data_IF_474470747525
#
_entry.id   IF_474470747525
#
_cell.length_a   1.000
_cell.length_b   1.000
_cell.length_c   1.000
_cell.angle_alpha   90.00
_cell.angle_beta   90.00
_cell.angle_gamma   90.00
#
_symmetry.space_group_name_H-M   'P 1'
#
loop_
_entity.id
_entity.type
_entity.pdbx_description
1 polymer ?
#
# COMPACT_ATOMS: atom_id res chain seq x y z
N UNK A 1 8.81 -10.79 -11.37
CA UNK A 1 8.57 -11.38 -13.01
C UNK A 1 8.95 -13.15 -13.23
N UNK A 2 7.98 -13.78 -13.69
CA UNK A 2 8.56 -14.78 -14.12
C UNK A 2 8.67 -14.90 -15.69
N UNK A 3 9.73 -15.02 -16.34
CA UNK A 3 9.66 -15.38 -18.12
C UNK A 3 10.57 -16.17 -18.36
N UNK A 4 9.34 -16.81 -19.36
CA UNK A 4 9.73 -18.32 -19.63
C UNK A 4 9.11 -18.62 -21.13
N UNK A 5 10.43 -19.26 -21.76
CA UNK A 5 10.91 -19.25 -22.74
C UNK A 5 11.46 -20.61 -22.82
N UNK A 6 10.76 -21.83 -23.71
CA UNK A 6 11.24 -22.62 -23.82
C UNK A 6 12.04 -23.28 -24.96
N UNK A 7 12.21 -22.25 -26.21
CA UNK A 7 12.90 -22.16 -27.29
C UNK A 7 14.28 -22.24 -27.09
N UNK A 8 14.62 -21.52 -25.59
CA UNK A 8 16.17 -21.17 -25.70
C UNK A 8 16.52 -22.56 -25.83
N UNK A 9 18.28 -22.37 -26.41
CA UNK A 9 19.03 -23.45 -26.67
C UNK A 9 19.61 -23.59 -24.81
N UNK A 10 20.36 -22.25 -24.39
CA UNK A 10 20.80 -22.59 -23.04
C UNK A 10 19.31 -23.13 -22.02
N UNK A 11 19.30 -24.20 -21.13
CA UNK A 11 18.73 -24.60 -20.21
C UNK A 11 18.06 -23.00 -19.08
N UNK A 12 19.06 -22.39 -18.73
CA UNK A 12 19.11 -21.76 -18.02
C UNK A 12 18.36 -20.32 -18.01
N UNK A 13 18.07 -20.14 -19.44
CA UNK A 13 17.53 -18.87 -20.15
C UNK A 13 15.90 -19.30 -20.57
N UNK A 14 15.53 -20.44 -19.82
CA UNK A 14 14.23 -21.29 -20.89
C UNK A 14 13.20 -20.72 -19.19
N UNK A 15 13.63 -20.20 -18.03
CA UNK A 15 12.78 -20.14 -17.06
C UNK A 15 13.94 -18.95 -16.44
N UNK A 16 13.19 -17.69 -16.09
CA UNK A 16 13.84 -16.83 -15.14
C UNK A 16 12.59 -16.11 -14.35
N UNK A 17 13.59 -15.74 -12.88
CA UNK A 17 12.57 -15.17 -11.77
C UNK A 17 13.00 -14.33 -11.33
N UNK A 18 12.55 -13.03 -11.12
CA UNK A 18 12.74 -11.61 -10.57
C UNK A 18 11.73 -11.41 -9.83
N UNK A 19 12.41 -11.13 -8.60
CA UNK A 19 11.79 -10.30 -7.04
C UNK A 19 12.58 -9.06 -7.29
N UNK A 20 11.36 -7.94 -6.83
CA UNK A 20 11.78 -6.70 -6.64
C UNK A 20 12.99 -6.15 -8.00
N UNK A 21 12.60 -6.87 -9.54
CA UNK A 21 13.23 -6.14 -10.38
C UNK A 21 14.99 -7.35 -10.39
N UNK A 22 15.22 -7.83 -9.65
CA UNK A 22 16.49 -8.59 -9.48
C UNK A 22 16.33 -9.96 -9.97
N UNK A 23 17.12 -10.48 -10.93
CA UNK A 23 17.45 -12.24 -11.30
C UNK A 23 17.33 -12.68 -9.88
N UNK A 24 16.85 -14.01 -9.83
CA UNK A 24 16.95 -14.94 -8.98
C UNK A 24 17.84 -16.04 -9.10
N UNK A 25 19.18 -16.96 -8.37
CA UNK A 25 19.58 -17.92 -8.55
C UNK A 25 18.79 -18.98 -8.64
N UNK A 26 18.60 -20.03 -9.83
CA UNK A 26 17.42 -20.89 -9.48
C UNK A 26 18.80 -21.98 -9.25
N UNK A 27 18.27 -22.95 -8.11
CA UNK A 27 18.76 -24.67 -7.72
C UNK A 27 18.34 -25.46 -8.26
N UNK A 28 18.38 -25.92 -9.47
CA UNK A 28 17.79 -27.22 -10.20
C UNK A 28 17.23 -28.40 -9.21
N UNK A 29 16.00 -28.65 -9.42
CA UNK A 29 15.20 -29.68 -8.31
C UNK A 29 15.55 -31.06 -9.34
N UNK A 30 15.70 -32.22 -8.73
CA UNK A 30 15.85 -33.59 -9.63
C UNK A 30 15.24 -33.98 -10.95
N UNK A 31 14.53 -32.50 -11.40
CA UNK A 31 13.61 -32.46 -12.50
C UNK A 31 14.45 -31.96 -14.10
N UNK A 32 15.21 -30.84 -13.40
CA UNK A 32 15.68 -29.91 -13.69
C UNK A 32 15.43 -29.56 -14.47
N UNK A 33 15.76 -27.85 -15.64
CA UNK A 33 14.91 -27.32 -16.36
C UNK A 33 13.83 -27.87 -17.46
N UNK A 34 12.93 -27.27 -17.84
CA UNK A 34 12.26 -27.75 -19.26
C UNK A 34 13.27 -28.08 -20.20
N UNK A 35 12.76 -29.04 -20.90
CA UNK A 35 13.39 -29.40 -22.01
C UNK A 35 13.27 -28.61 -23.27
N UNK A 36 14.33 -28.18 -24.30
CA UNK A 36 13.86 -27.56 -25.37
C UNK A 36 12.59 -27.56 -26.06
N UNK A 37 12.03 -26.51 -26.07
CA UNK A 37 10.97 -26.35 -27.12
C UNK A 37 9.31 -27.03 -26.23
N UNK A 38 9.77 -27.60 -24.76
CA UNK A 38 8.60 -28.39 -24.20
C UNK A 38 7.12 -26.83 -24.26
N UNK A 39 6.06 -27.82 -24.77
CA UNK A 39 4.63 -27.18 -24.47
C UNK A 39 4.14 -27.16 -23.13
N UNK A 40 4.28 -26.56 -22.63
CA UNK A 40 3.71 -26.44 -20.93
C UNK A 40 2.37 -26.24 -20.92
N UNK A 41 1.85 -26.48 -19.45
CA UNK A 41 0.42 -26.56 -19.33
C UNK A 41 0.19 -24.68 -19.24
N UNK A 42 0.91 -23.68 -18.91
CA UNK A 42 0.46 -22.47 -19.06
C UNK A 42 0.17 -22.15 -20.33
N UNK A 43 -1.25 -21.07 -20.79
CA UNK A 43 -1.88 -20.35 -21.96
C UNK A 43 -2.49 -22.41 -22.59
N UNK A 44 -2.40 -23.36 -21.73
CA UNK A 44 -3.10 -24.17 -22.87
C UNK A 44 -4.40 -24.85 -22.32
N UNK A 45 -5.44 -24.66 -23.44
CA UNK A 45 -6.88 -24.78 -22.73
C UNK A 45 -7.21 -25.48 -22.56
N UNK A 46 -6.63 -26.81 -22.44
CA UNK A 46 -7.15 -28.10 -21.29
C UNK A 46 -7.09 -27.93 -20.42
N UNK A 47 -6.45 -26.70 -19.56
CA UNK A 47 -6.70 -26.73 -17.87
C UNK A 47 -7.37 -24.88 -17.37
N UNK A 48 -7.39 -24.94 -16.57
CA UNK A 48 -8.20 -23.69 -16.14
C UNK A 48 -7.12 -22.93 -15.81
N UNK A 49 -6.98 -21.94 -15.87
CA UNK A 49 -6.01 -20.82 -15.10
C UNK A 49 -6.53 -19.98 -14.12
N UNK A 50 -5.59 -19.73 -13.18
CA UNK A 50 -6.21 -19.16 -11.56
C UNK A 50 -5.86 -17.93 -11.21
N UNK A 51 -5.98 -17.43 -10.74
CA UNK A 51 -5.77 -16.13 -9.92
C UNK A 51 -6.27 -16.00 -8.29
N UNK A 52 -5.03 -16.15 -7.57
CA UNK A 52 -5.24 -16.27 -6.44
C UNK A 52 -5.79 -18.06 -5.73
N UNK A 53 -5.97 -18.61 -6.31
CA UNK A 53 -6.22 -19.87 -6.01
C UNK A 53 -5.71 -20.88 -6.76
N UNK A 54 -5.13 -22.34 -6.18
CA UNK A 54 -4.29 -23.32 -6.25
C UNK A 54 -5.79 -24.22 -6.08
N UNK A 55 -6.15 -25.38 -7.17
CA UNK A 55 -7.12 -26.18 -7.04
C UNK A 55 -6.61 -27.86 -6.37
N UNK A 56 -5.42 -28.34 -6.49
CA UNK A 56 -5.16 -29.51 -6.25
C UNK A 56 -4.98 -29.64 -4.66
N UNK A 57 -4.78 -28.81 -4.02
CA UNK A 57 -4.79 -28.46 -2.32
C UNK A 57 -6.09 -27.35 -1.60
N UNK A 58 -6.74 -27.05 -2.74
CA UNK A 58 -7.61 -25.97 -2.49
C UNK A 58 -7.08 -25.21 -1.61
N UNK A 59 -6.05 -24.37 -2.10
CA UNK A 59 -5.13 -23.50 -1.21
C UNK A 59 -5.59 -21.88 -1.59
N UNK A 60 -6.16 -21.09 -0.83
CA UNK A 60 -5.90 -19.58 -1.07
C UNK A 60 -5.49 -18.71 -1.37
N UNK A 61 -4.94 -18.06 -1.93
CA UNK A 61 -4.29 -16.79 -1.56
C UNK A 61 -4.48 -15.86 -0.52
N UNK A 62 -3.74 -15.49 0.43
CA UNK A 62 -4.09 -14.84 2.16
C UNK A 62 -3.43 -13.64 1.54
N UNK A 63 -4.17 -11.95 1.32
CA UNK A 63 -3.36 -11.05 1.33
C UNK A 63 -4.01 -9.80 0.13
N UNK A 64 -2.77 -9.04 -0.04
CA UNK A 64 -3.49 -8.22 -1.30
C UNK A 64 -2.56 -8.45 -2.72
N UNK A 65 -3.82 -8.55 -4.07
CA UNK A 65 -2.96 -8.26 -5.10
C UNK A 65 -3.22 -7.15 -5.96
N UNK A 66 -2.19 -6.70 -6.68
CA UNK A 66 -2.09 -5.70 -7.26
C UNK A 66 -1.62 -5.99 -8.95
N UNK A 67 -1.89 -5.81 -9.97
CA UNK A 67 -1.24 -5.75 -11.17
C UNK A 67 -1.11 -6.91 -11.55
N UNK A 68 -1.95 -7.95 -12.18
CA UNK A 68 -1.77 -9.27 -12.39
C UNK A 68 -1.60 -9.28 -14.12
N UNK A 69 -0.18 -9.38 -14.43
CA UNK A 69 -0.14 -9.62 -16.25
C UNK A 69 0.25 -10.74 -16.61
N UNK A 70 -0.41 -11.48 -17.75
CA UNK A 70 0.69 -12.62 -18.51
C UNK A 70 0.43 -11.92 -19.75
N UNK A 71 1.48 -12.13 -20.30
CA UNK A 71 2.26 -11.40 -21.32
C UNK A 71 2.75 -12.19 -22.30
N UNK A 72 1.58 -13.59 -23.37
CA UNK A 72 1.68 -14.45 -24.93
C UNK A 72 2.65 -14.06 -25.51
N UNK A 73 3.53 -14.86 -25.99
CA UNK A 73 4.29 -14.79 -26.99
C UNK A 73 5.49 -14.06 -26.66
N UNK A 74 5.88 -13.20 -25.69
CA UNK A 74 7.04 -12.50 -25.87
C UNK A 74 7.69 -12.74 -24.05
N UNK A 75 8.41 -12.87 -24.29
CA UNK A 75 9.95 -12.99 -22.77
C UNK A 75 10.41 -11.80 -22.15
N UNK A 76 9.39 -11.04 -21.40
CA UNK A 76 9.84 -9.44 -21.01
C UNK A 76 10.67 -9.88 -19.97
N UNK A 77 11.60 -8.80 -19.70
CA UNK A 77 12.50 -8.54 -18.63
C UNK A 77 11.51 -7.43 -17.41
N UNK A 78 12.01 -7.64 -16.45
CA UNK A 78 11.25 -6.63 -15.15
C UNK A 78 10.96 -5.65 -14.91
N UNK A 79 12.20 -4.71 -16.47
CA UNK A 79 12.23 -3.16 -16.38
C UNK A 79 10.83 -2.79 -17.47
N UNK A 80 9.94 -4.11 -17.98
CA UNK A 80 8.64 -3.55 -18.42
C UNK A 80 7.55 -3.41 -17.75
N UNK A 81 7.90 -3.84 -16.11
CA UNK A 81 6.89 -4.07 -15.35
C UNK A 81 7.08 -2.84 -14.25
N UNK A 82 8.37 -2.10 -13.99
CA UNK A 82 9.03 -2.08 -13.08
C UNK A 82 10.17 -1.06 -13.26
N UNK A 83 10.90 -0.19 -12.33
CA UNK A 83 12.29 0.52 -12.06
C UNK A 83 12.34 0.31 -10.52
N UNK A 84 13.90 0.75 -11.02
CA UNK A 84 14.77 1.27 -9.74
C UNK A 84 14.52 2.39 -9.43
N UNK A 85 14.08 3.15 -8.52
CA UNK A 85 13.65 4.58 -7.88
C UNK A 85 15.47 5.15 -8.21
N UNK A 86 15.77 6.00 -8.38
CA UNK A 86 17.14 6.87 -9.47
C UNK A 86 18.04 7.24 -7.74
N UNK A 87 16.76 7.45 -6.49
CA UNK A 87 17.47 8.03 -5.64
C UNK A 87 17.84 7.46 -4.66
N UNK A 88 16.69 6.39 -4.30
CA UNK A 88 17.03 5.34 -2.82
C UNK A 88 17.34 4.04 -3.59
N UNK A 89 17.00 3.28 -5.04
CA UNK A 89 17.99 2.39 -5.45
C UNK A 89 17.30 1.29 -4.93
N UNK A 90 15.16 1.71 -4.48
CA UNK A 90 14.31 0.85 -4.20
C UNK A 90 13.58 0.27 -5.36
N UNK A 91 13.28 -1.00 -5.80
CA UNK A 91 12.30 -1.10 -7.20
C UNK A 91 11.45 -0.80 -6.54
N UNK A 92 10.56 -0.28 -7.72
CA UNK A 92 8.87 0.26 -7.93
C UNK A 92 8.47 -0.53 -9.00
N UNK A 93 6.84 -0.47 -8.87
CA UNK A 93 6.41 -0.84 -9.92
C UNK A 93 5.76 0.15 -10.58
N UNK A 94 6.13 0.39 -12.51
CA UNK A 94 5.52 1.05 -12.92
C UNK A 94 3.65 0.69 -13.21
N UNK A 95 3.32 2.24 -13.98
CA UNK A 95 1.97 1.94 -14.75
C UNK A 95 2.52 0.99 -16.15
N UNK A 96 1.81 0.11 -16.29
CA UNK A 96 1.87 -0.80 -17.30
C UNK A 96 0.62 -0.23 -18.11
N UNK A 97 1.26 0.01 -19.13
CA UNK A 97 0.73 0.71 -20.62
C UNK A 97 0.40 -0.85 -21.44
N UNK A 98 -0.23 -0.33 -22.53
CA UNK A 98 -0.55 -1.76 -24.07
C UNK A 98 0.83 -2.10 -24.24
N UNK A 99 0.93 -3.26 -23.86
CA UNK A 99 2.04 -3.89 -24.87
C UNK A 99 2.30 -4.29 -25.96
N UNK A 100 3.00 -3.72 -26.79
CA UNK A 100 3.10 -3.84 -28.25
C UNK A 100 3.39 -5.39 -28.47
N UNK A 101 2.41 -6.25 -29.13
CA UNK A 101 2.80 -7.42 -29.72
C UNK A 101 2.14 -8.57 -28.68
N UNK A 102 1.75 -8.23 -27.98
CA UNK A 102 1.03 -9.12 -26.50
C UNK A 102 0.14 -10.20 -27.64
N UNK A 103 0.60 -11.45 -27.14
CA UNK A 103 -0.48 -12.58 -27.97
C UNK A 103 -2.09 -12.30 -27.48
N UNK A 104 -2.72 -12.78 -28.33
CA UNK A 104 -4.50 -13.15 -27.87
C UNK A 104 -4.64 -13.64 -26.67
N UNK A 105 -3.72 -14.29 -26.08
CA UNK A 105 -3.92 -14.85 -24.51
C UNK A 105 -3.37 -14.32 -23.42
N UNK A 106 -3.07 -12.95 -23.72
CA UNK A 106 -2.40 -11.76 -22.55
C UNK A 106 -3.53 -11.27 -22.29
N UNK A 107 -3.61 -10.91 -20.57
CA UNK A 107 -3.92 -10.33 -19.98
C UNK A 107 -3.45 -9.28 -19.02
N UNK A 108 -4.60 -8.27 -18.37
CA UNK A 108 -4.01 -7.80 -17.65
C UNK A 108 -4.93 -7.02 -16.29
N UNK A 109 -5.05 -7.90 -15.08
CA UNK A 109 -6.21 -6.85 -14.10
C UNK A 109 -5.26 -6.24 -13.31
N UNK A 110 -5.90 -5.20 -13.26
CA UNK A 110 -5.48 -3.87 -13.00
C UNK A 110 -6.42 -4.05 -11.26
N UNK A 111 -7.57 -4.62 -11.02
CA UNK A 111 -8.40 -5.18 -10.46
C UNK A 111 -9.13 -3.59 -10.23
N UNK A 112 -9.35 -2.88 -10.98
CA UNK A 112 -10.19 -1.32 -10.61
C UNK A 112 -11.85 -1.44 -10.78
N UNK A 113 -12.25 -2.08 -11.85
CA UNK A 113 -13.53 -1.94 -12.20
C UNK A 113 -14.49 -3.21 -10.87
N UNK A 114 -14.70 -2.18 -10.14
CA UNK A 114 -15.90 -2.29 -8.85
C UNK A 114 -17.02 -3.55 -9.09
N UNK A 115 -17.18 -3.70 -10.58
CA UNK A 115 -18.49 -4.12 -10.86
C UNK A 115 -17.73 -5.85 -11.19
N UNK A 116 -17.09 -5.85 -11.50
CA UNK A 116 -16.48 -7.07 -12.22
C UNK A 116 -13.98 -7.00 -11.89
N UNK A 117 -14.03 -7.32 -10.64
CA UNK A 117 -12.16 -7.42 -10.06
C UNK A 117 -11.72 -7.93 -10.87
N UNK A 118 -12.31 -9.15 -11.88
CA UNK A 118 -11.55 -10.38 -12.87
C UNK A 118 -11.55 -9.87 -14.37
N UNK A 119 -12.26 -8.38 -14.29
CA UNK A 119 -12.32 -7.66 -15.95
C UNK A 119 -10.77 -7.18 -16.19
N UNK A 120 -10.21 -7.71 -17.82
CA UNK A 120 -9.59 -7.75 -18.32
C UNK A 120 -8.94 -5.98 -18.72
N UNK A 121 -7.75 -5.86 -18.03
CA UNK A 121 -7.97 -4.09 -18.62
C UNK A 121 -6.67 -3.98 -20.13
N UNK A 122 -6.30 -5.36 -20.47
CA UNK A 122 -5.58 -5.53 -21.68
C UNK A 122 -6.28 -4.80 -23.18
N UNK A 123 -7.41 -4.84 -23.11
CA UNK A 123 -8.08 -4.59 -24.20
C UNK A 123 -8.55 -5.86 -25.07
N UNK A 124 -7.99 -7.27 -24.46
CA UNK A 124 -8.03 -8.35 -25.24
C UNK A 124 -9.21 -9.17 -24.73
N UNK A 125 -9.83 -8.86 -23.94
CA UNK A 125 -11.07 -9.58 -23.27
C UNK A 125 -10.69 -10.40 -22.40
N UNK A 126 -9.51 -10.88 -22.08
CA UNK A 126 -9.78 -12.29 -21.49
C UNK A 126 -10.16 -12.39 -19.81
N UNK A 127 -11.24 -12.08 -19.51
CA UNK A 127 -11.65 -11.86 -18.52
C UNK A 127 -11.63 -13.12 -17.28
N UNK A 128 -11.80 -12.95 -16.15
CA UNK A 128 -11.61 -14.09 -14.94
C UNK A 128 -12.77 -13.65 -14.49
N UNK A 129 -13.44 -15.23 -13.94
CA UNK A 129 -14.81 -15.27 -13.29
C UNK A 129 -14.45 -14.87 -12.06
N UNK A 130 -15.07 -13.82 -11.41
CA UNK A 130 -14.82 -13.88 -10.07
C UNK A 130 -15.83 -14.67 -8.88
N UNK A 131 -14.66 -15.19 -8.55
CA UNK A 131 -15.14 -16.04 -6.91
C UNK A 131 -14.85 -15.42 -5.53
N UNK A 132 -16.15 -15.29 -5.06
CA UNK A 132 -16.05 -14.90 -3.55
C UNK A 132 -15.59 -13.32 -3.12
N UNK A 133 -15.83 -12.78 -4.26
CA UNK A 133 -14.80 -11.26 -4.49
C UNK A 133 -15.91 -10.14 -4.70
N UNK A 134 -16.19 -9.35 -4.07
CA UNK A 134 -17.29 -7.83 -3.96
C UNK A 134 -15.85 -6.73 -4.18
N UNK A 135 -16.79 -5.32 -4.54
CA UNK A 135 -16.50 -3.89 -4.28
C UNK A 135 -16.21 -4.29 -3.19
N UNK A 136 -15.94 -4.60 -1.86
CA UNK A 136 -15.78 -5.08 -0.80
C UNK A 136 -14.10 -5.01 -0.67
N UNK A 137 -13.87 -5.86 -1.22
CA UNK A 137 -12.04 -6.39 -1.23
C UNK A 137 -11.64 -5.72 -2.16
N UNK A 138 -11.68 -4.51 -3.06
CA UNK A 138 -11.32 -3.68 -3.66
C UNK A 138 -10.77 -2.92 -2.86
N UNK A 139 -9.26 -2.20 -2.55
CA UNK A 139 -8.57 -1.16 -2.30
C UNK A 139 -8.34 -0.41 -2.95
N UNK A 140 -8.20 0.79 -2.57
CA UNK A 140 -7.84 2.04 -3.26
C UNK A 140 -6.26 2.39 -3.47
N UNK A 141 -5.67 1.63 -2.57
CA UNK A 141 -4.56 1.50 -2.69
C UNK A 141 -3.28 0.85 -3.67
N UNK A 142 -2.71 1.54 -4.37
CA UNK A 142 -2.04 0.16 -5.62
C UNK A 142 -0.70 0.75 -5.66
N UNK A 143 0.21 -0.14 -6.14
CA UNK A 143 1.21 0.54 -7.04
C UNK A 143 1.69 1.28 -7.42
N UNK A 144 0.66 1.76 -8.23
CA UNK A 144 1.18 3.27 -9.02
C UNK A 144 0.41 4.51 -8.04
N UNK A 145 -0.77 4.40 -7.20
CA UNK A 145 -0.96 5.15 -6.23
C UNK A 145 -0.69 4.73 -5.27
N UNK A 146 0.12 4.84 -4.89
CA UNK A 146 0.44 4.29 -3.03
C UNK A 146 -0.12 5.72 -1.73
N UNK A 147 -0.35 5.23 -0.79
CA UNK A 147 -1.53 5.60 -0.20
C UNK A 147 -0.46 5.46 1.47
N UNK A 148 -0.50 6.45 2.60
CA UNK A 148 0.11 6.08 3.18
C UNK A 148 -0.61 5.10 4.65
N UNK A 149 -0.74 4.43 4.38
CA UNK A 149 -1.18 2.96 5.25
C UNK A 149 -0.88 2.95 6.47
N UNK A 150 -1.07 2.35 7.67
CA UNK A 150 -1.40 2.34 9.43
C UNK A 150 -0.31 1.17 9.14
N UNK A 151 0.86 1.34 9.73
CA UNK A 151 1.58 0.08 10.20
C UNK A 151 0.72 -0.94 11.17
N UNK A 152 1.04 -1.99 10.49
CA UNK A 152 0.40 -3.47 10.98
C UNK A 152 1.34 -3.94 12.57
N UNK A 153 2.12 -3.65 12.33
CA UNK A 153 3.11 -3.90 13.58
C UNK A 153 3.55 -2.96 14.29
N UNK A 154 2.82 -1.88 14.75
CA UNK A 154 2.61 -1.06 15.39
C UNK A 154 1.73 -1.22 16.05
N UNK A 155 1.72 -2.61 16.94
CA UNK A 155 0.32 -2.92 17.48
C UNK A 155 0.46 -2.79 19.13
N UNK A 156 1.10 -1.55 20.06
CA UNK A 156 1.41 -2.00 21.11
C UNK A 156 0.88 -1.98 22.28
N UNK A 157 -0.39 -1.38 22.20
CA UNK A 157 -1.08 -1.29 23.56
C UNK A 157 -2.38 -1.45 23.47
N UNK A 158 -3.63 -1.23 22.95
CA UNK A 158 -4.98 -1.78 22.86
C UNK A 158 -4.84 -2.33 20.78
N UNK A 159 -5.48 -3.31 21.29
CA UNK A 159 -6.22 -3.73 19.88
C UNK A 159 -7.18 -2.96 19.13
N UNK A 160 -6.69 -2.69 17.98
CA UNK A 160 -7.72 -2.00 17.17
C UNK A 160 -7.69 -2.97 15.77
N UNK A 161 -8.69 -2.50 14.88
CA UNK A 161 -8.76 -3.54 13.75
C UNK A 161 -8.38 -2.74 12.50
N UNK A 162 -7.43 -3.26 12.11
CA UNK A 162 -7.34 -2.73 11.08
C UNK A 162 -7.83 -3.24 9.60
N UNK A 163 -8.48 -3.03 8.06
CA UNK A 163 -9.10 -2.95 7.15
C UNK A 163 -8.69 -2.61 5.93
N UNK A 164 -9.63 -2.83 4.67
CA UNK A 164 -8.75 -2.02 3.49
C UNK A 164 -7.75 -1.91 3.33
N UNK A 165 -7.02 -2.85 3.01
CA UNK A 165 -5.47 -2.91 3.23
C UNK A 165 -4.73 -1.83 3.73
N UNK A 166 -5.12 -1.83 5.31
CA UNK A 166 -4.40 -0.74 6.07
C UNK A 166 -4.66 0.43 6.10
N UNK A 167 -5.66 0.57 5.04
CA UNK A 167 -6.26 2.00 4.92
C UNK A 167 -7.38 2.63 6.31
N UNK A 168 -7.83 1.63 6.85
CA UNK A 168 -8.80 1.97 7.97
C UNK A 168 -8.58 1.44 9.21
N UNK A 169 -8.65 2.09 10.14
CA UNK A 169 -8.56 1.78 11.76
C UNK A 169 -9.57 1.94 12.36
N UNK A 170 -9.99 0.46 12.78
CA UNK A 170 -11.20 0.57 13.84
C UNK A 170 -10.77 0.86 15.28
N UNK A 171 -10.75 1.98 16.01
CA UNK A 171 -10.37 1.63 17.50
C UNK A 171 -10.85 0.73 18.00
N UNK A 172 -10.26 -0.12 19.37
CA UNK A 172 -10.85 -0.68 20.32
C UNK A 172 -11.17 -0.35 21.78
N UNK A 173 -10.27 0.67 21.90
CA UNK A 173 -10.48 1.46 23.24
C UNK A 173 -9.50 2.36 23.53
N UNK A 174 -9.53 2.93 24.45
CA UNK A 174 -8.50 4.16 24.81
C UNK A 174 -6.67 4.01 24.48
N UNK A 175 -6.04 4.86 23.94
CA UNK A 175 -4.79 4.57 23.50
C UNK A 175 -4.34 3.42 22.66
N UNK A 176 -4.69 3.34 21.74
CA UNK A 176 -4.84 2.99 19.86
C UNK A 176 -3.57 3.57 19.16
N UNK A 177 -2.34 4.11 19.92
CA UNK A 177 -1.41 4.80 18.28
C UNK A 177 -1.50 3.65 17.50
N UNK A 178 -1.31 4.46 16.14
CA UNK A 178 -0.75 4.04 15.45
C UNK A 178 -0.07 4.68 14.02
N UNK A 179 0.94 4.40 13.52
CA UNK A 179 1.78 5.50 12.94
C UNK A 179 1.83 4.85 11.50
N UNK A 180 1.56 6.09 10.20
CA UNK A 180 1.99 5.33 9.37
C UNK A 180 3.18 5.01 8.84
N UNK A 181 2.80 4.08 7.59
CA UNK A 181 4.21 3.17 7.26
C UNK A 181 5.31 4.77 6.58
N UNK A 182 4.84 5.58 6.24
CA UNK A 182 6.10 6.33 6.02
C UNK A 182 6.66 7.28 6.51
N UNK A 183 8.26 7.11 6.88
CA UNK A 183 8.81 7.94 7.63
C UNK A 183 9.21 9.01 7.29
N UNK A 184 9.23 10.03 7.56
CA UNK A 184 10.00 11.46 6.67
C UNK A 184 10.86 12.04 7.57
N UNK A 185 12.00 12.37 6.78
CA UNK A 185 13.58 13.34 7.58
C UNK A 185 13.57 14.34 6.79
N UNK A 186 13.23 14.98 6.13
CA UNK A 186 13.40 15.99 5.11
C UNK A 186 12.16 16.56 4.52
N UNK A 187 12.01 17.53 3.97
CA UNK A 187 10.59 18.19 2.51
C UNK A 187 9.51 18.91 3.32
N UNK A 188 8.74 19.17 2.58
CA UNK A 188 7.57 19.54 2.90
C UNK A 188 6.18 18.04 2.44
N UNK A 189 5.42 18.08 3.56
CA UNK A 189 4.45 17.14 3.17
C UNK A 189 3.32 17.41 3.60
N UNK A 190 1.91 16.71 2.96
CA UNK A 190 0.55 16.70 3.30
C UNK A 190 -0.03 15.72 3.41
N UNK A 191 -0.91 15.46 3.98
CA UNK A 191 -1.85 13.92 4.16
C UNK A 191 -3.07 14.23 4.82
N UNK A 192 -4.03 13.93 4.14
CA UNK A 192 -5.24 13.95 5.10
C UNK A 192 -5.81 12.52 5.71
N UNK A 193 -6.76 12.36 6.71
CA UNK A 193 -7.22 11.43 8.02
C UNK A 193 -8.71 11.97 7.64
N UNK A 194 -9.46 11.07 7.43
CA UNK A 194 -11.13 11.09 7.50
C UNK A 194 -11.20 10.59 8.94
N UNK A 195 -11.82 11.20 9.69
CA UNK A 195 -12.52 10.57 10.97
C UNK A 195 -13.67 10.27 11.10
N UNK A 196 -14.20 9.10 10.85
CA UNK A 196 -15.43 9.20 11.57
C UNK A 196 -16.68 9.53 12.58
N UNK A 197 -15.88 9.46 13.92
CA UNK A 197 -16.07 9.59 14.99
C UNK A 197 -15.06 10.77 15.83
N UNK A 198 -15.07 12.10 15.27
CA UNK A 198 -14.14 13.13 15.75
C UNK A 198 -15.35 12.93 17.22
N UNK A 199 -14.71 12.94 18.24
CA UNK A 199 -15.36 13.60 19.50
C UNK A 199 -14.94 14.48 20.10
N UNK A 200 -15.64 15.51 20.91
CA UNK A 200 -14.68 16.80 22.03
C UNK A 200 -14.22 16.49 23.24
N UNK A 201 -14.44 14.96 23.44
CA UNK A 201 -13.42 14.53 24.73
C UNK A 201 -12.26 14.55 24.06
N UNK A 202 -10.94 14.02 25.22
CA UNK A 202 -9.76 13.47 24.28
C UNK A 202 -9.74 12.77 23.70
N UNK A 203 -10.46 11.87 23.33
CA UNK A 203 -10.65 10.70 22.62
C UNK A 203 -9.51 10.34 21.22
N UNK A 204 -9.47 11.17 20.26
CA UNK A 204 -9.01 11.45 19.12
C UNK A 204 -7.69 12.48 19.16
N UNK A 205 -6.77 11.54 18.15
CA UNK A 205 -5.48 12.78 17.57
C UNK A 205 -4.92 12.05 16.64
N UNK A 206 -4.46 13.21 15.73
CA UNK A 206 -4.12 13.57 14.43
C UNK A 206 -2.66 14.09 14.49
N UNK A 207 -1.52 13.67 14.04
CA UNK A 207 -0.30 14.05 14.39
C UNK A 207 1.38 13.29 13.92
N UNK A 208 2.01 14.05 14.32
CA UNK A 208 3.28 13.51 14.22
C UNK A 208 3.66 12.49 14.98
N UNK A 209 4.88 11.46 15.04
CA UNK A 209 5.72 11.04 16.24
C UNK A 209 7.01 10.58 15.91
N UNK A 210 8.18 10.55 16.38
CA UNK A 210 9.43 10.50 16.33
C UNK A 210 9.76 8.82 16.69
N UNK A 211 8.72 8.24 17.15
CA UNK A 211 9.15 7.02 17.92
C UNK A 211 7.23 6.42 17.42
N UNK A 212 7.90 4.76 17.43
CA UNK A 212 6.33 4.08 17.26
C UNK A 212 6.12 3.89 18.98
N UNK A 213 5.12 3.61 19.09
CA UNK A 213 4.30 3.58 20.13
C UNK A 213 5.06 2.16 20.80
N UNK A 214 4.68 2.11 22.23
CA UNK A 214 6.19 1.05 23.05
C UNK A 214 4.79 0.71 24.87
N UNK A 215 5.60 0.31 25.13
CA UNK A 215 4.59 0.01 26.55
C UNK A 215 4.48 1.23 27.43
N UNK A 216 6.08 1.82 26.92
CA UNK A 216 6.00 3.24 28.28
C UNK A 216 5.64 4.36 27.54
N UNK A 217 5.17 4.39 25.52
CA UNK A 217 4.96 5.48 24.99
C UNK A 217 3.61 5.24 24.57
N UNK A 218 2.66 4.72 25.25
CA UNK A 218 1.32 4.94 24.29
C UNK A 218 0.60 6.00 23.83
N UNK A 219 0.92 7.15 24.16
CA UNK A 219 0.69 8.44 23.90
C UNK A 219 1.79 9.20 22.91
N UNK A 220 1.71 9.36 21.87
CA UNK A 220 2.56 9.47 20.84
C UNK A 220 2.82 11.25 21.26
N UNK A 221 2.51 12.00 22.08
CA UNK A 221 3.15 13.24 22.51
C UNK A 221 3.23 13.41 23.76
N UNK A 222 3.03 12.40 24.45
CA UNK A 222 2.99 12.29 25.70
C UNK A 222 4.21 11.44 26.37
N UNK A 223 5.22 11.35 26.16
CA UNK A 223 6.42 10.57 26.65
C UNK A 223 7.21 11.17 27.83
N UNK A 224 6.95 10.64 29.20
CA UNK A 224 7.90 10.88 30.39
C UNK A 224 9.29 11.06 30.36
N UNK A 225 9.55 12.06 29.82
CA UNK A 225 10.96 12.77 29.08
C UNK A 225 11.63 13.05 27.89
N UNK A 226 10.39 12.84 26.86
CA UNK A 226 11.79 12.47 25.49
C UNK A 226 10.41 13.33 24.37
N UNK A 227 10.71 14.10 24.21
CA UNK A 227 10.37 15.06 22.91
C UNK A 227 9.98 13.83 21.66
N UNK A 228 8.25 13.53 21.81
CA UNK A 228 8.36 12.58 20.74
C UNK A 228 7.07 12.56 19.56
N UNK A 229 6.22 13.81 19.60
CA UNK A 229 5.73 14.15 18.58
C UNK A 229 4.34 15.54 18.97
N UNK A 230 3.89 16.01 17.78
CA UNK A 230 2.55 16.81 17.84
C UNK A 230 1.55 16.11 17.71
N UNK A 231 0.55 16.42 18.25
CA UNK A 231 -0.75 15.86 17.94
C UNK A 231 -2.03 17.02 17.93
N UNK A 232 -2.82 17.41 17.25
CA UNK A 232 -4.54 18.01 17.15
C UNK A 232 -5.24 17.26 17.79
N UNK A 233 -5.75 17.39 19.01
CA UNK A 233 -6.66 16.42 19.61
C UNK A 233 -7.99 16.87 19.55
N UNK A 234 -9.25 15.83 19.87
CA UNK A 234 -10.74 16.54 19.59
C UNK A 234 -11.43 17.13 20.20
N UNK A 235 -10.69 17.29 21.52
CA UNK A 235 -10.93 18.85 22.36
C UNK A 235 -10.35 20.08 22.05
N UNK A 236 -10.00 20.30 21.08
CA UNK A 236 -9.40 21.42 20.01
C UNK A 236 -8.03 22.15 20.97
N UNK A 237 -7.42 21.25 21.34
CA UNK A 237 -5.86 21.24 21.89
C UNK A 237 -4.67 20.92 20.74
N UNK A 238 -3.56 21.61 20.67
CA UNK A 238 -2.79 21.00 20.08
C UNK A 238 -1.51 20.72 21.12
N UNK A 239 -1.39 19.70 21.46
CA UNK A 239 0.18 19.16 22.27
C UNK A 239 1.05 18.89 21.49
N UNK A 240 2.07 19.55 21.95
CA UNK A 240 3.44 19.03 21.46
C UNK A 240 4.35 18.94 22.94
N UNK A 241 5.17 17.79 22.56
CA UNK A 241 6.31 17.48 24.30
C UNK A 241 5.79 17.50 25.16
N UNK A 242 4.32 16.85 25.38
CA UNK A 242 4.05 16.59 26.89
C UNK A 242 3.30 18.22 27.02
N UNK A 243 3.14 19.67 26.38
CA UNK A 243 2.91 20.49 26.69
C UNK A 243 2.00 21.00 25.52
N UNK A 244 0.41 21.87 26.15
CA UNK A 244 -0.65 22.56 25.31
C UNK A 244 0.22 23.69 24.60
N UNK A 245 0.74 23.54 23.31
CA UNK A 245 0.97 24.40 22.26
C UNK A 245 -0.19 25.40 21.55
N UNK A 246 -1.18 24.81 21.52
CA UNK A 246 -2.53 26.06 21.14
C UNK A 246 -3.95 25.29 21.32
N UNK A 247 -4.34 26.07 21.75
CA UNK A 247 -5.78 25.57 21.70
C UNK A 247 -7.12 26.48 20.90
N UNK A 248 -8.00 26.03 20.79
CA UNK A 248 -9.35 26.72 20.66
C UNK A 248 -9.52 25.93 19.10
N UNK A 249 -9.02 24.76 18.51
CA UNK A 249 -9.26 24.66 17.49
C UNK A 249 -10.49 23.75 17.38
N UNK A 250 -11.29 23.03 16.12
CA UNK A 250 -12.78 23.04 16.11
C UNK A 250 -13.01 21.54 16.83
N UNK A 251 -13.69 21.53 17.40
CA UNK A 251 -14.13 20.62 18.40
C UNK A 251 -15.82 19.50 17.52
N UNK A 252 -15.80 19.86 16.73
CA UNK A 252 -17.50 19.22 16.22
C UNK A 252 -17.32 17.98 16.14
N UNK A 253 -18.56 17.36 16.83
CA UNK A 253 -18.35 15.48 17.05
C UNK A 253 -18.88 15.50 15.18
N UNK A 254 -18.33 14.35 14.94
CA UNK A 254 -18.87 13.99 13.68
C UNK A 254 -17.89 13.23 13.02
N UNK A 255 -18.69 13.11 11.65
CA UNK A 255 -17.63 12.90 10.68
C UNK A 255 -16.86 14.40 9.75
N UNK A 256 -15.40 13.94 9.72
CA UNK A 256 -14.18 15.33 9.61
C UNK A 256 -13.23 14.86 8.62
N UNK A 257 -12.92 15.65 7.93
CA UNK A 257 -11.09 15.24 7.17
C UNK A 257 -10.31 16.46 7.87
N UNK A 258 -9.42 16.27 8.43
CA UNK A 258 -8.35 16.39 9.42
C UNK A 258 -7.26 16.34 8.24
N UNK A 259 -6.74 17.38 7.46
CA UNK A 259 -5.54 17.74 6.86
C UNK A 259 -4.63 18.30 7.89
N UNK A 260 -3.15 17.41 7.85
CA UNK A 260 -1.40 17.80 8.04
C UNK A 260 -0.71 18.67 7.23
N UNK A 261 -0.38 19.39 7.22
CA UNK A 261 0.97 19.87 6.71
C UNK A 261 2.51 20.16 7.78
N UNK A 262 3.13 19.18 7.02
CA UNK A 262 4.45 19.24 7.75
C UNK A 262 5.37 19.59 6.63
N UNK A 263 6.00 20.32 7.74
CA UNK A 263 7.66 21.35 6.88
C UNK A 263 8.47 20.98 7.71
N UNK A 264 8.98 19.61 7.34
CA UNK A 264 10.69 19.62 8.19
C UNK A 264 11.29 20.43 7.88
N UNK A 265 11.76 21.27 6.75
CA UNK A 265 13.23 22.23 6.31
C UNK A 265 12.95 23.18 7.09
N UNK A 266 11.63 23.62 7.91
CA UNK A 266 11.40 24.76 8.58
C UNK A 266 10.87 24.99 9.98
N UNK A 267 10.88 23.35 10.70
CA UNK A 267 10.16 22.42 11.85
C UNK A 267 8.93 23.30 11.91
N UNK A 268 8.12 23.21 10.77
CA UNK A 268 6.32 23.85 11.20
C UNK A 268 5.52 22.57 11.08
N UNK A 269 4.60 22.82 11.52
CA UNK A 269 3.32 21.78 11.46
C UNK A 269 1.93 22.56 11.60
N UNK A 270 0.88 22.19 10.42
CA UNK A 270 -0.62 22.97 10.71
C UNK A 270 -1.29 21.61 10.64
N UNK A 271 -2.46 22.12 10.88
CA UNK A 271 -3.54 21.21 10.68
C UNK A 271 -4.64 22.00 10.21
N UNK A 272 -5.54 21.02 9.23
CA UNK A 272 -7.12 21.87 8.79
C UNK A 272 -8.11 21.04 9.02
N UNK A 273 -8.95 21.60 9.02
CA UNK A 273 -10.67 20.96 9.81
C UNK A 273 -11.35 21.11 8.79
N UNK A 274 -11.65 19.70 7.93
CA UNK A 274 -12.61 20.33 6.52
C UNK A 274 -12.00 21.38 5.78
N UNK A 275 -10.69 21.41 5.21
CA UNK A 275 -10.16 22.38 4.68
C UNK A 275 -9.86 23.24 5.49
N UNK A 276 -10.39 23.85 5.86
CA UNK A 276 -10.14 24.87 7.11
C UNK A 276 -8.81 25.20 7.63
N UNK A 277 -7.80 26.02 7.60
CA UNK A 277 -6.43 25.67 8.21
C UNK A 277 -6.94 26.57 9.75
N UNK A 278 -6.70 25.50 11.07
CA UNK A 278 -6.76 25.69 12.25
C UNK A 278 -5.48 26.92 12.91
N UNK A 279 -5.61 27.85 13.76
CA UNK A 279 -4.73 28.75 14.37
C UNK A 279 -4.31 29.86 13.19
N UNK A 280 -3.76 30.80 13.21
CA UNK A 280 -3.06 31.68 12.63
C UNK A 280 -2.42 31.39 11.66
N UNK A 281 -1.91 29.92 11.62
CA UNK A 281 -0.43 29.81 10.74
C UNK A 281 -1.02 29.33 9.37
N UNK A 282 -0.80 29.88 8.44
CA UNK A 282 -0.53 29.23 6.61
C UNK A 282 0.29 28.21 6.52
N UNK A 283 0.44 27.28 5.76
CA UNK A 283 1.65 26.14 5.60
C UNK A 283 2.05 27.08 4.18
N UNK A 284 1.46 27.76 3.95
CA UNK A 284 2.28 28.11 2.46
C UNK A 284 3.35 29.67 2.41
N UNK A 285 2.96 29.70 3.72
CA UNK A 285 3.40 31.46 4.37
C UNK A 285 4.85 31.07 4.72
N UNK A 286 5.05 30.23 5.20
CA UNK A 286 6.70 29.61 5.72
C UNK A 286 6.57 29.76 7.06
#
# INVERSE_FOLDING_TARGET
>A
VVAFDTTQGTEANRIKIYINGTQQSLTEEASGYPTQNWDGIVNNSSYAHNVGYEPEGSVYFDGYMAEVVLIDGQQLDPTSFGEFDTTTGIWKPKKIGQIANAGTNSFYLDFKDSSNVGNDASGLSNNFTVNNLTSIDQSTDTCVVNYATYNSLDDYYQVDTLSNANLTMTGGGQYAPRTGTMGLNSGKWYWEIQVNNWESSDGTSIGISSKTATAANYEFVNDSGATVGYGYFSNGVVYGNNTSQATGYSTASGTHIIGVALNLTDNKIAWSYDGTWQGSTDPGSG
#
